data_IF_634862629881
#
_entry.id   IF_634862629881
#
_cell.length_a   1.000
_cell.length_b   1.000
_cell.length_c   1.000
_cell.angle_alpha   90.00
_cell.angle_beta   90.00
_cell.angle_gamma   90.00
#
_symmetry.space_group_name_H-M   'P 1'
#
loop_
_entity.id
_entity.type
_entity.pdbx_description
1 polymer ?
#
# COMPACT_ATOMS: atom_id res chain seq x y z
N UNK A 1 -7.53 -41.94 76.79
CA UNK A 1 -8.00 -41.12 75.31
C UNK A 1 -6.85 -41.09 74.42
N UNK A 2 -7.02 -41.89 73.05
CA UNK A 2 -6.12 -42.25 72.14
C UNK A 2 -5.48 -41.31 71.45
N UNK A 3 -4.10 -41.46 71.09
CA UNK A 3 -3.81 -40.69 69.99
C UNK A 3 -3.58 -41.06 68.42
N UNK A 4 -3.58 -40.26 68.05
CA UNK A 4 -3.59 -40.83 66.05
C UNK A 4 -3.41 -38.93 65.40
N UNK A 5 -2.73 -39.12 64.33
CA UNK A 5 -1.97 -38.74 63.88
C UNK A 5 -1.57 -37.03 62.88
N UNK A 6 -0.26 -36.53 62.90
CA UNK A 6 0.07 -35.97 61.97
C UNK A 6 -0.39 -35.87 60.69
N UNK A 7 -1.26 -35.14 60.17
CA UNK A 7 -1.45 -35.34 58.15
C UNK A 7 -0.22 -34.07 57.88
N UNK A 8 0.41 -34.01 56.62
CA UNK A 8 1.56 -32.77 56.48
C UNK A 8 0.58 -32.11 55.35
N UNK A 9 0.87 -30.47 55.14
CA UNK A 9 0.05 -29.78 53.84
C UNK A 9 0.10 -30.02 52.76
N UNK A 10 -0.96 -30.67 51.68
CA UNK A 10 -1.05 -30.50 50.56
C UNK A 10 -0.25 -29.10 49.76
N UNK A 11 0.44 -29.57 49.28
CA UNK A 11 1.38 -28.46 47.92
C UNK A 11 -0.04 -28.40 47.29
N UNK A 12 -0.66 -27.61 47.50
CA UNK A 12 -1.37 -26.85 46.02
C UNK A 12 -0.74 -26.58 44.88
N UNK A 13 -0.70 -27.49 43.80
CA UNK A 13 0.25 -27.48 42.51
C UNK A 13 -0.38 -25.95 41.95
N UNK A 14 0.22 -25.20 41.80
CA UNK A 14 -0.16 -23.67 40.86
C UNK A 14 -0.05 -24.34 39.46
N UNK A 15 -0.89 -24.20 38.47
CA UNK A 15 -0.65 -24.58 37.38
C UNK A 15 -1.98 -23.58 36.49
N UNK A 16 -2.25 -22.34 36.55
CA UNK A 16 -2.25 -21.62 35.69
C UNK A 16 -1.92 -21.60 34.15
N UNK A 17 -2.26 -22.85 33.72
CA UNK A 17 -1.86 -22.84 32.20
C UNK A 17 -2.18 -22.38 31.58
N UNK A 18 -2.12 -20.97 31.44
CA UNK A 18 -2.79 -19.92 30.56
C UNK A 18 -2.35 -21.18 29.02
N UNK A 19 -2.56 -20.89 27.94
CA UNK A 19 -2.32 -21.39 27.12
C UNK A 19 -2.08 -20.10 26.07
N UNK A 20 -0.43 -19.88 26.40
CA UNK A 20 0.33 -18.83 25.67
C UNK A 20 0.03 -19.45 23.78
N UNK A 21 -0.75 -18.52 23.67
CA UNK A 21 -1.24 -18.46 22.23
C UNK A 21 0.78 -18.15 21.65
N UNK A 22 0.72 -18.78 20.49
CA UNK A 22 2.12 -19.21 20.11
C UNK A 22 1.60 -17.45 18.71
N UNK A 23 2.37 -16.18 19.39
CA UNK A 23 2.35 -15.16 18.70
C UNK A 23 3.50 -15.74 17.78
N UNK A 24 3.08 -16.32 16.60
CA UNK A 24 3.67 -16.37 15.30
C UNK A 24 4.08 -15.12 14.98
N UNK A 25 5.31 -14.34 14.80
CA UNK A 25 5.55 -13.12 14.27
C UNK A 25 4.76 -12.82 12.84
N UNK A 26 4.39 -13.29 12.36
CA UNK A 26 4.10 -14.02 10.14
C UNK A 26 2.73 -13.83 10.45
N UNK A 27 1.31 -14.15 11.77
CA UNK A 27 0.25 -14.11 12.23
C UNK A 27 -0.57 -12.93 12.83
N UNK A 28 0.83 -11.66 12.86
CA UNK A 28 0.52 -10.46 13.02
C UNK A 28 -0.35 -9.42 12.58
N UNK A 29 -1.35 -9.33 12.46
CA UNK A 29 -2.59 -8.65 11.79
C UNK A 29 -1.77 -7.19 12.08
N UNK A 30 -0.99 -7.02 11.01
CA UNK A 30 -0.73 -5.66 10.41
C UNK A 30 -1.38 -5.01 9.57
N UNK A 31 -2.73 -4.26 9.84
CA UNK A 31 -3.58 -3.46 8.84
C UNK A 31 -2.31 -3.40 7.50
N UNK A 32 -1.79 -3.64 6.69
CA UNK A 32 -0.80 -3.24 6.29
C UNK A 32 -2.03 -2.92 5.35
N UNK A 33 -2.07 -1.56 4.59
CA UNK A 33 -3.01 -0.97 3.71
C UNK A 33 -2.60 -1.07 2.36
N UNK A 34 -3.10 -1.63 1.82
CA UNK A 34 -2.64 -2.15 -0.21
C UNK A 34 -3.24 -0.95 -0.61
N UNK A 35 -2.08 -0.74 -1.38
CA UNK A 35 -2.48 0.27 -2.48
C UNK A 35 -2.11 -0.19 -3.55
N UNK A 36 -2.82 0.70 -4.92
CA UNK A 36 -2.61 0.39 -6.23
C UNK A 36 -2.66 1.98 -6.73
N UNK A 37 -1.70 1.42 -7.78
CA UNK A 37 -1.55 2.76 -8.92
C UNK A 37 -2.26 2.44 -10.20
N UNK A 38 -3.37 3.70 -10.56
CA UNK A 38 -3.94 4.18 -11.55
C UNK A 38 -2.86 4.82 -12.62
N UNK A 39 -2.24 5.02 -13.72
CA UNK A 39 -1.87 5.35 -14.54
C UNK A 39 -2.84 5.42 -15.70
N UNK A 40 -3.18 7.10 -16.32
CA UNK A 40 -3.90 7.54 -17.00
C UNK A 40 -3.36 8.56 -18.57
N UNK A 41 -2.84 8.33 -19.23
CA UNK A 41 -1.64 8.89 -20.15
C UNK A 41 -2.67 9.16 -21.09
N UNK A 42 -3.29 10.40 -21.22
CA UNK A 42 -4.07 10.86 -22.43
C UNK A 42 -3.48 11.85 -23.21
N UNK A 43 -3.64 12.25 -24.40
CA UNK A 43 -2.64 13.14 -25.45
C UNK A 43 -2.30 14.89 -24.77
N UNK A 44 -3.25 15.30 -23.79
CA UNK A 44 -2.38 16.65 -23.73
C UNK A 44 -2.14 16.24 -22.08
N UNK A 45 -1.94 14.93 -20.85
CA UNK A 45 -1.45 15.01 -19.72
C UNK A 45 -1.03 13.77 -19.54
N UNK A 46 -0.30 13.46 -18.73
CA UNK A 46 -0.15 12.36 -17.72
C UNK A 46 -0.61 12.38 -15.75
N UNK A 47 -1.58 11.28 -15.67
CA UNK A 47 -1.92 11.03 -14.60
C UNK A 47 -2.04 10.04 -13.76
N UNK A 48 -1.63 10.21 -12.21
CA UNK A 48 -1.44 8.99 -11.71
C UNK A 48 -2.61 9.41 -10.41
N UNK A 49 -3.19 8.01 -10.17
CA UNK A 49 -4.18 7.69 -8.90
C UNK A 49 -3.46 6.46 -8.30
N UNK A 50 -3.92 7.11 -6.88
CA UNK A 50 -3.11 5.94 -6.02
C UNK A 50 -4.80 5.36 -5.27
N UNK A 51 -4.78 4.58 -5.23
CA UNK A 51 -6.16 3.84 -4.49
C UNK A 51 -5.87 3.06 -3.48
N UNK A 52 -6.44 3.23 -2.08
CA UNK A 52 -6.40 1.34 -1.53
C UNK A 52 -7.45 0.38 -1.69
N UNK A 53 -7.52 -0.60 -0.78
CA UNK A 53 -7.99 -1.89 -0.88
C UNK A 53 -9.26 -1.62 -1.25
N UNK A 54 -10.22 -0.59 -0.72
CA UNK A 54 -11.44 -0.04 -0.58
C UNK A 54 -11.98 0.54 -1.78
N UNK A 55 -11.17 0.79 -2.74
CA UNK A 55 -10.94 1.50 -3.38
C UNK A 55 -11.12 3.47 -3.49
N UNK A 56 -10.52 4.03 -2.48
CA UNK A 56 -10.63 5.19 -2.11
C UNK A 56 -9.59 6.35 -2.48
N UNK A 57 -9.92 6.96 -3.50
CA UNK A 57 -8.29 8.00 -3.65
C UNK A 57 -7.67 8.63 -2.60
N UNK A 58 -6.21 7.78 -1.94
CA UNK A 58 -5.18 8.61 -1.39
C UNK A 58 -4.28 8.92 -2.04
N UNK A 59 -4.04 9.31 -3.47
CA UNK A 59 -2.96 10.54 -3.89
C UNK A 59 -3.62 10.43 -5.52
N UNK A 60 -3.59 12.26 -5.82
CA UNK A 60 -4.03 11.96 -7.37
C UNK A 60 -2.97 12.97 -8.01
N UNK A 61 -2.49 13.12 -9.08
CA UNK A 61 -1.51 13.87 -9.79
C UNK A 61 -1.81 13.93 -10.90
N UNK A 62 -1.43 14.88 -11.77
CA UNK A 62 -1.06 15.18 -12.86
C UNK A 62 -0.19 16.22 -13.73
N UNK A 63 0.57 15.55 -14.95
CA UNK A 63 1.67 16.84 -15.59
C UNK A 63 0.93 16.79 -17.34
N UNK A 64 1.08 18.03 -17.48
CA UNK A 64 0.93 18.46 -19.10
C UNK A 64 2.03 17.68 -19.16
N UNK A 65 1.84 17.28 -21.01
CA UNK A 65 2.61 16.53 -21.95
C UNK A 65 2.72 17.12 -22.84
N UNK A 66 4.13 17.89 -23.40
CA UNK A 66 4.26 18.59 -24.53
C UNK A 66 3.84 17.83 -25.77
N UNK A 67 3.16 18.90 -26.54
CA UNK A 67 2.59 19.00 -27.81
C UNK A 67 2.79 19.76 -28.66
N UNK A 68 3.72 19.49 -29.97
CA UNK A 68 4.05 20.25 -30.95
C UNK A 68 3.03 20.31 -32.21
N UNK A 69 2.59 21.69 -33.04
CA UNK A 69 2.42 21.34 -34.02
C UNK A 69 3.19 21.60 -35.56
N UNK A 70 4.46 20.67 -36.11
CA UNK A 70 5.18 21.55 -36.95
C UNK A 70 4.86 21.93 -38.41
N UNK A 71 3.58 21.24 -38.45
CA UNK A 71 2.61 21.56 -39.59
C UNK A 71 1.10 21.56 -39.42
N UNK A 72 0.44 22.12 -40.12
CA UNK A 72 -1.13 21.95 -40.25
C UNK A 72 -1.73 20.41 -40.07
N UNK A 73 -2.12 20.26 -39.51
CA UNK A 73 -2.55 18.48 -39.07
C UNK A 73 -1.78 17.60 -38.89
N UNK A 74 -0.33 17.89 -38.20
CA UNK A 74 0.74 16.87 -37.64
C UNK A 74 0.91 17.29 -35.96
N UNK A 75 0.47 16.38 -35.49
CA UNK A 75 0.83 16.58 -34.32
C UNK A 75 2.12 15.49 -33.68
N UNK A 76 2.83 15.81 -32.79
CA UNK A 76 4.24 16.04 -32.60
C UNK A 76 4.54 15.32 -30.56
N UNK A 77 4.60 14.56 -30.10
CA UNK A 77 5.00 14.54 -28.52
C UNK A 77 6.13 12.93 -28.30
N UNK A 78 7.03 13.90 -27.62
CA UNK A 78 8.15 13.44 -27.06
C UNK A 78 7.83 12.44 -26.39
N UNK A 79 8.37 10.73 -26.13
CA UNK A 79 8.22 9.87 -25.39
C UNK A 79 9.01 10.26 -24.01
N UNK A 80 10.28 10.81 -24.63
CA UNK A 80 11.19 11.14 -23.06
C UNK A 80 10.26 11.72 -22.32
N UNK A 81 9.31 12.73 -22.65
CA UNK A 81 8.54 13.94 -21.93
C UNK A 81 7.50 13.36 -21.71
N UNK A 82 7.07 12.37 -21.94
CA UNK A 82 5.74 11.55 -21.30
C UNK A 82 6.14 10.76 -20.42
N UNK A 83 7.42 10.05 -20.83
CA UNK A 83 7.73 9.15 -19.51
C UNK A 83 7.88 9.94 -17.91
N UNK A 84 9.12 10.94 -18.55
CA UNK A 84 8.88 12.29 -17.02
C UNK A 84 8.22 12.82 -16.92
N UNK A 85 6.64 12.60 -17.85
CA UNK A 85 5.62 13.45 -16.98
C UNK A 85 4.42 11.96 -16.19
N UNK A 86 4.71 11.14 -16.40
CA UNK A 86 4.31 9.78 -15.99
C UNK A 86 5.07 9.73 -14.12
N UNK A 87 6.24 9.53 -14.64
CA UNK A 87 7.23 9.36 -13.07
C UNK A 87 6.87 10.21 -12.25
N UNK A 88 6.99 11.79 -12.45
CA UNK A 88 6.50 12.77 -11.65
C UNK A 88 5.30 12.89 -11.16
N UNK A 89 4.03 12.51 -11.65
CA UNK A 89 2.72 12.34 -11.47
C UNK A 89 2.37 10.96 -10.38
N UNK A 90 3.14 10.09 -10.55
CA UNK A 90 3.41 8.98 -9.75
C UNK A 90 3.95 9.31 -8.22
N UNK A 91 5.41 10.04 -8.54
CA UNK A 91 6.12 10.60 -7.61
C UNK A 91 4.98 11.60 -6.55
N UNK A 92 4.43 12.63 -6.91
CA UNK A 92 3.74 13.32 -6.58
C UNK A 92 2.36 13.04 -5.88
N UNK A 93 1.93 11.47 -6.50
CA UNK A 93 0.72 11.23 -6.12
C UNK A 93 1.14 10.44 -4.84
N UNK A 94 2.07 9.50 -4.71
CA UNK A 94 2.99 8.89 -3.37
C UNK A 94 2.90 9.81 -2.25
N UNK A 95 3.79 11.21 -3.03
CA UNK A 95 4.57 11.98 -1.71
C UNK A 95 3.39 12.72 -1.38
N UNK A 96 1.80 12.96 -1.63
CA UNK A 96 1.17 13.84 -1.06
C UNK A 96 0.31 13.29 0.99
N UNK A 97 0.64 11.89 0.65
CA UNK A 97 0.17 11.27 2.16
C UNK A 97 1.23 10.61 2.29
N UNK A 98 2.43 10.42 1.58
CA UNK A 98 3.75 9.47 2.20
C UNK A 98 3.52 8.32 2.19
N UNK A 99 2.79 7.68 1.20
CA UNK A 99 2.62 6.59 0.91
C UNK A 99 3.42 5.54 0.48
N UNK A 100 3.78 4.33 1.58
CA UNK A 100 5.10 3.30 1.65
C UNK A 100 4.45 2.58 0.30
N UNK A 101 5.46 2.76 -0.58
CA UNK A 101 6.12 2.00 -1.69
C UNK A 101 5.71 0.26 -1.96
N UNK A 102 6.35 0.39 -0.64
CA UNK A 102 6.52 -1.59 -0.42
C UNK A 102 4.90 -1.83 0.28
N UNK A 103 3.54 -0.99 0.20
CA UNK A 103 2.28 -1.59 -0.13
C UNK A 103 1.70 -1.12 -1.41
N UNK A 104 2.42 -1.09 -2.33
CA UNK A 104 1.82 -1.10 -3.38
C UNK A 104 1.64 -2.37 -4.44
N UNK A 105 0.54 -2.83 -4.44
CA UNK A 105 0.17 -4.48 -5.10
C UNK A 105 0.11 -4.55 -6.14
N UNK A 106 -0.22 -3.38 -6.68
CA UNK A 106 -0.19 -3.48 -8.38
C UNK A 106 -0.25 -1.93 -9.12
N UNK A 107 -0.30 -1.88 -10.72
CA UNK A 107 0.02 -1.16 -11.18
C UNK A 107 -1.51 -1.19 -12.65
N UNK A 108 -2.13 -0.40 -13.03
CA UNK A 108 -2.99 -0.90 -14.13
C UNK A 108 -2.36 0.43 -14.69
N UNK A 109 -2.36 0.07 -15.98
CA UNK A 109 -2.06 1.50 -17.40
C UNK A 109 -2.59 1.55 -18.46
N UNK A 110 -3.37 2.82 -18.64
CA UNK A 110 -4.12 3.18 -19.95
C UNK A 110 -3.54 4.00 -20.73
N UNK A 111 -3.35 4.03 -22.04
CA UNK A 111 -2.58 5.53 -22.84
C UNK A 111 -3.33 5.42 -23.82
N UNK A 112 -3.76 6.60 -24.29
CA UNK A 112 -3.94 6.87 -25.93
C UNK A 112 -3.53 6.34 -26.50
N UNK A 113 -3.84 5.43 -28.21
CA UNK A 113 -3.65 4.72 -28.97
C UNK A 113 -3.33 5.63 -30.08
#
# INVERSE_FOLDING_TARGET
MTSMPFRQPYRQASRQQSRQMSVDPHNELHPVQDHYIGIDVGTGSARACIMNDKGDIVGLASENIGLWQPETGYYEQSTTDIWRCICNSVHRAMNQHGIDGSTIRGIGFDATC
#
